data_IF_443162623756
#
_entry.id   IF_443162623756
#
_cell.length_a   1.000
_cell.length_b   1.000
_cell.length_c   1.000
_cell.angle_alpha   90.00
_cell.angle_beta   90.00
_cell.angle_gamma   90.00
#
_symmetry.space_group_name_H-M   'P 1'
#
loop_
_entity.id
_entity.type
_entity.pdbx_description
1 polymer ?
#
# COMPACT_ATOMS: atom_id res chain seq x y z
N UNK A 1 14.45 2.94 -0.55
CA UNK A 1 13.43 3.41 0.46
C UNK A 1 12.67 2.82 -0.84
N UNK A 2 11.40 2.55 -0.75
CA UNK A 2 9.84 2.69 -1.51
C UNK A 2 8.91 3.58 -1.50
N UNK A 3 8.35 4.15 -2.37
CA UNK A 3 7.72 5.36 -2.50
C UNK A 3 6.23 5.18 -1.38
N UNK A 4 5.83 4.16 -1.21
CA UNK A 4 5.19 3.85 0.00
C UNK A 4 5.15 4.35 1.43
N UNK A 5 6.05 3.80 1.33
CA UNK A 5 6.51 4.27 2.75
C UNK A 5 6.83 5.66 3.02
N UNK A 6 7.62 6.44 2.02
CA UNK A 6 7.32 7.89 2.10
C UNK A 6 6.49 8.42 2.11
N UNK A 7 5.39 8.23 1.47
CA UNK A 7 3.88 8.88 1.15
C UNK A 7 2.90 8.26 2.59
N UNK A 8 3.46 6.83 3.34
CA UNK A 8 2.86 7.06 4.34
C UNK A 8 2.76 7.71 6.13
N UNK A 9 4.54 7.69 5.72
CA UNK A 9 5.39 8.37 6.87
C UNK A 9 4.81 9.83 6.73
N UNK A 10 4.66 10.82 5.18
CA UNK A 10 4.36 11.69 5.37
C UNK A 10 3.01 11.97 5.62
N UNK A 11 1.86 11.45 5.34
CA UNK A 11 0.96 11.22 5.73
C UNK A 11 0.48 11.36 7.19
N UNK A 12 1.69 10.40 8.08
CA UNK A 12 1.38 10.20 9.67
C UNK A 12 2.10 11.80 10.25
N UNK A 13 2.78 12.47 9.34
CA UNK A 13 3.54 13.68 10.36
C UNK A 13 2.66 14.51 9.60
N UNK A 14 1.38 14.09 9.07
CA UNK A 14 -0.04 15.76 8.93
C UNK A 14 -0.86 15.01 9.47
N UNK A 15 -0.89 14.04 10.86
CA UNK A 15 -1.94 13.62 11.22
C UNK A 15 -2.67 12.33 10.97
N UNK A 16 -2.49 12.33 9.53
CA UNK A 16 -3.32 11.25 9.09
C UNK A 16 -3.01 9.34 9.56
N UNK A 17 -3.83 8.73 10.11
CA UNK A 17 -3.76 7.66 10.35
C UNK A 17 -4.48 6.27 10.12
N UNK A 18 -5.41 7.20 9.29
CA UNK A 18 -6.58 6.15 8.55
C UNK A 18 -6.38 6.12 7.35
N UNK A 19 -6.28 4.75 6.77
CA UNK A 19 -6.51 4.85 5.31
C UNK A 19 -7.47 4.02 4.64
N UNK A 20 -8.40 4.73 4.08
CA UNK A 20 -9.27 3.82 2.93
C UNK A 20 -8.40 2.90 2.15
N UNK A 21 -7.45 4.18 0.83
CA UNK A 21 -6.95 3.39 -0.15
C UNK A 21 -5.33 3.75 -0.12
N UNK A 22 -4.70 2.89 -0.89
CA UNK A 22 -3.17 3.18 -1.31
C UNK A 22 -3.10 2.67 -2.79
N UNK A 23 -3.15 4.01 -3.14
CA UNK A 23 -2.36 3.76 -5.29
C UNK A 23 -1.22 3.44 -5.23
N UNK A 24 -1.03 2.86 -6.08
CA UNK A 24 0.49 2.54 -6.57
C UNK A 24 0.58 2.76 -7.79
N UNK A 25 1.37 3.31 -8.91
CA UNK A 25 1.82 3.47 -9.97
C UNK A 25 3.43 3.08 -10.51
N UNK A 26 3.31 2.11 -11.28
CA UNK A 26 4.70 1.73 -11.47
C UNK A 26 4.95 1.68 -12.93
N UNK A 27 5.52 2.02 -13.83
CA UNK A 27 5.89 2.08 -15.19
C UNK A 27 5.74 0.51 -16.00
N UNK A 28 5.87 -0.50 -15.13
CA UNK A 28 6.26 -1.93 -15.39
C UNK A 28 4.81 -2.36 -16.13
N UNK A 29 5.16 -3.29 -17.22
CA UNK A 29 4.02 -3.84 -17.79
C UNK A 29 3.17 -4.51 -17.14
N UNK A 30 3.29 -5.01 -15.59
CA UNK A 30 2.68 -5.70 -14.70
C UNK A 30 2.32 -4.73 -13.14
N UNK A 31 0.81 -4.82 -12.93
CA UNK A 31 0.91 -4.41 -11.60
C UNK A 31 1.90 -4.68 -10.26
N UNK A 32 2.27 -3.63 -9.84
CA UNK A 32 3.67 -4.31 -8.87
C UNK A 32 3.29 -3.81 -7.34
N UNK A 33 3.36 -5.43 -7.01
CA UNK A 33 2.85 -5.55 -5.40
C UNK A 33 3.75 -4.66 -4.61
N UNK A 34 3.43 -3.90 -3.27
CA UNK A 34 4.09 -3.61 -2.48
C UNK A 34 4.96 -4.70 -2.05
N UNK A 35 6.50 -3.96 -1.25
CA UNK A 35 7.47 -4.94 -0.81
C UNK A 35 7.10 -5.48 0.75
N UNK A 36 7.32 -6.85 1.08
CA UNK A 36 6.71 -6.95 2.54
C UNK A 36 7.19 -6.18 3.53
N UNK A 37 8.01 -5.23 3.81
CA UNK A 37 8.42 -4.04 4.68
C UNK A 37 7.19 -3.04 4.46
N UNK A 38 6.69 -2.65 3.30
CA UNK A 38 5.60 -1.59 3.38
C UNK A 38 4.39 -2.04 3.21
N UNK A 39 4.14 -3.86 3.00
CA UNK A 39 2.98 -4.14 3.68
C UNK A 39 3.11 -3.98 5.41
N UNK A 40 3.94 -4.23 6.23
CA UNK A 40 3.86 -4.34 7.64
C UNK A 40 3.36 -2.92 7.65
N UNK A 41 4.49 -2.10 7.34
CA UNK A 41 3.91 -0.85 7.67
C UNK A 41 2.74 -0.31 7.23
N UNK A 42 2.10 -0.65 6.22
CA UNK A 42 0.59 -0.26 5.93
C UNK A 42 -0.25 -1.05 6.65
N UNK A 43 0.01 -2.13 7.39
CA UNK A 43 -0.82 -2.70 8.23
C UNK A 43 -1.11 -2.54 9.92
N UNK A 44 0.01 -1.52 10.33
CA UNK A 44 0.30 -0.91 11.59
C UNK A 44 -0.76 0.71 11.64
N UNK A 45 -1.89 0.40 10.23
CA UNK A 45 -2.14 2.20 10.31
C UNK A 45 -3.75 1.72 10.52
N UNK A 46 -5.21 2.50 10.81
CA UNK A 46 -6.03 2.18 10.54
C UNK A 46 -6.53 1.79 9.76
N UNK A 47 -7.69 1.39 9.42
CA UNK A 47 -8.86 1.34 8.27
C UNK A 47 -8.10 0.73 6.92
N UNK A 48 -7.41 -0.58 7.68
CA UNK A 48 -7.37 -1.86 6.80
C UNK A 48 -7.06 -1.86 4.53
N UNK A 49 -6.55 -0.50 4.92
CA UNK A 49 -6.65 -0.20 3.43
C UNK A 49 -6.38 -0.86 1.99
N UNK A 50 -7.55 -0.69 0.97
CA UNK A 50 -7.58 -1.34 -0.37
C UNK A 50 -6.13 -0.94 -1.11
N UNK A 51 -5.15 -1.47 -1.59
CA UNK A 51 -4.10 -1.84 -2.36
C UNK A 51 -4.26 -1.89 -3.81
N UNK A 52 -4.51 -0.62 -4.57
CA UNK A 52 -4.93 -0.32 -5.98
C UNK A 52 -3.15 -0.50 -6.92
N UNK A 53 -3.35 -1.77 -7.11
CA UNK A 53 -1.83 -1.29 -8.45
C UNK A 53 -2.02 -0.99 -9.75
N UNK A 54 -1.22 0.19 -10.07
CA UNK A 54 -1.54 0.39 -11.88
C UNK A 54 -0.26 0.09 -12.77
N UNK A 55 -0.65 -0.41 -13.52
CA UNK A 55 0.63 -0.12 -14.66
C UNK A 55 0.60 1.36 -15.36
N UNK A 56 1.44 1.94 -15.96
CA UNK A 56 2.28 2.92 -16.58
C UNK A 56 1.23 3.77 -17.29
N UNK A 57 0.64 3.00 -17.88
CA UNK A 57 -0.48 3.28 -18.89
C UNK A 57 -2.01 2.95 -18.27
N UNK A 58 -2.14 2.83 -17.03
CA UNK A 58 -3.16 2.94 -15.96
C UNK A 58 -4.43 2.07 -16.67
N UNK A 59 -4.16 0.98 -17.66
CA UNK A 59 -5.02 -0.32 -18.59
C UNK A 59 -5.34 -1.33 -17.80
N UNK A 60 -4.34 -1.74 -17.05
CA UNK A 60 -4.28 -2.72 -16.02
C UNK A 60 -4.28 -2.41 -14.03
N UNK A 61 -4.82 -2.74 -13.79
CA UNK A 61 -4.77 -2.73 -11.95
C UNK A 61 -5.24 -3.95 -11.33
N UNK A 62 -4.50 -4.13 -10.39
CA UNK A 62 -5.23 -5.46 -9.79
C UNK A 62 -5.68 -4.39 -8.37
N UNK A 63 -6.72 -4.90 -7.58
CA UNK A 63 -6.88 -4.68 -6.10
C UNK A 63 -6.84 -5.57 -5.05
N UNK A 64 -6.45 -5.19 -3.92
CA UNK A 64 -6.18 -6.27 -2.26
C UNK A 64 -6.72 -5.63 -1.82
N UNK A 65 -7.36 -6.59 -0.15
CA UNK A 65 -7.10 -5.72 0.63
C UNK A 65 -5.31 -5.65 1.42
N UNK A 66 -5.11 -4.83 2.42
CA UNK A 66 -3.95 -5.32 2.99
C UNK A 66 -3.86 -6.44 3.72
N UNK A 67 -5.07 -6.84 4.68
CA UNK A 67 -4.91 -8.15 5.17
C UNK A 67 -4.82 -9.41 4.66
N UNK A 68 -5.27 -9.43 2.86
CA UNK A 68 -5.28 -10.12 1.75
C UNK A 68 -3.50 -10.40 1.55
N UNK A 69 -2.37 -9.57 1.80
CA UNK A 69 -1.61 -9.14 0.86
C UNK A 69 -0.40 -9.81 1.99
N UNK A 70 -0.80 -9.23 3.50
CA UNK A 70 -0.33 -9.58 4.73
C UNK A 70 -1.01 -10.43 5.47
N UNK A 71 -1.25 -11.59 5.37
CA UNK A 71 -1.93 -12.78 6.30
C UNK A 71 -1.47 -12.82 7.45
N UNK A 72 -1.68 -13.24 8.59
CA UNK A 72 -1.31 -13.46 10.13
C UNK A 72 -0.40 -12.15 10.36
N UNK A 73 -0.48 -10.93 10.10
CA UNK A 73 0.33 -10.02 10.31
C UNK A 73 0.71 -10.06 11.49
N UNK A 74 1.92 -9.62 12.05
CA UNK A 74 2.91 -9.31 13.20
C UNK A 74 1.72 -8.45 14.00
N UNK A 75 1.51 -8.71 14.87
CA UNK A 75 0.67 -7.76 15.88
C UNK A 75 1.40 -7.88 17.60
N UNK A 76 1.62 -6.62 18.19
CA UNK A 76 2.80 -6.50 19.35
C UNK A 76 1.32 -5.83 20.55
#
# INVERSE_FOLDING_TARGET
MCAERIAIFNAVVNGYKKFKRVFILSTSAKPTPPCGACRQVISEFEGNPDIIMFTGEGKYYEKKNITELLPLKFDF
#
